data_IF_461191297920
#
_entry.id   IF_461191297920
#
_cell.length_a   1.000
_cell.length_b   1.000
_cell.length_c   1.000
_cell.angle_alpha   90.00
_cell.angle_beta   90.00
_cell.angle_gamma   90.00
#
_symmetry.space_group_name_H-M   'P 1'
#
loop_
_entity.id
_entity.type
_entity.pdbx_description
1 polymer ?
#
# COMPACT_ATOMS: atom_id res chain seq x y z
N UNK A 1 -5.25 -38.11 -4.79
CA UNK A 1 -4.10 -37.44 -4.75
C UNK A 1 -4.04 -35.64 -4.76
N UNK A 2 -5.25 -35.07 -4.39
CA UNK A 2 -5.20 -33.74 -3.89
C UNK A 2 -5.10 -34.15 -2.14
N UNK A 3 -5.35 -35.11 -1.69
CA UNK A 3 -4.93 -34.82 0.02
C UNK A 3 -3.93 -35.55 0.32
N UNK A 4 -3.44 -36.39 -0.45
CA UNK A 4 -1.28 -36.81 -1.06
C UNK A 4 -1.33 -35.54 -0.91
N UNK A 5 -1.31 -34.35 -1.84
CA UNK A 5 -0.34 -33.02 -1.95
C UNK A 5 -0.55 -32.26 -1.04
N UNK A 6 -2.16 -32.17 -0.10
CA UNK A 6 -2.18 -31.38 0.81
C UNK A 6 -1.47 -31.31 2.17
N UNK A 7 -1.44 -32.93 2.54
CA UNK A 7 -0.39 -33.73 3.91
C UNK A 7 1.05 -33.05 3.21
N UNK A 8 1.74 -33.29 2.09
CA UNK A 8 2.83 -33.06 1.74
C UNK A 8 3.20 -31.37 2.02
N UNK A 9 2.52 -30.94 1.34
CA UNK A 9 2.58 -29.00 1.85
C UNK A 9 2.32 -28.52 2.63
N UNK A 10 1.18 -28.88 3.87
CA UNK A 10 1.22 -28.39 5.00
C UNK A 10 1.60 -28.95 6.11
N UNK A 11 1.84 -30.68 6.22
CA UNK A 11 2.82 -31.35 7.43
C UNK A 11 3.87 -31.51 7.08
N UNK A 12 4.37 -32.15 5.82
CA UNK A 12 5.40 -32.10 5.41
C UNK A 12 6.42 -31.33 5.50
N UNK A 13 5.95 -30.56 4.98
CA UNK A 13 6.81 -29.02 4.28
C UNK A 13 7.08 -28.27 6.28
N UNK A 14 5.96 -28.21 6.82
CA UNK A 14 6.04 -27.71 8.61
C UNK A 14 6.80 -28.67 9.52
N UNK A 15 6.51 -29.98 9.13
CA UNK A 15 7.55 -30.47 9.72
C UNK A 15 9.35 -30.76 9.54
N UNK A 16 9.17 -30.59 8.36
CA UNK A 16 11.08 -30.59 8.19
C UNK A 16 11.93 -29.50 8.10
N UNK A 17 10.67 -28.11 7.54
CA UNK A 17 11.43 -26.82 7.46
C UNK A 17 11.23 -25.82 8.45
N UNK A 18 10.52 -26.23 9.29
CA UNK A 18 9.82 -25.70 10.91
C UNK A 18 8.60 -24.65 10.39
N UNK A 19 7.67 -24.18 11.54
CA UNK A 19 6.05 -23.92 10.76
C UNK A 19 6.45 -22.13 10.60
N UNK A 20 7.32 -21.55 10.91
CA UNK A 20 7.39 -20.49 9.66
C UNK A 20 8.03 -20.53 8.41
N UNK A 21 8.77 -21.13 8.33
CA UNK A 21 9.48 -21.43 6.70
C UNK A 21 8.45 -21.93 5.94
N UNK A 22 7.88 -23.69 6.57
CA UNK A 22 7.01 -24.21 6.18
C UNK A 22 5.96 -23.48 5.32
N UNK A 23 5.30 -22.24 5.88
CA UNK A 23 4.05 -21.16 5.54
C UNK A 23 4.60 -20.78 4.71
N UNK A 24 5.59 -20.29 4.94
CA UNK A 24 6.29 -19.40 2.93
C UNK A 24 6.14 -20.29 2.28
N UNK A 25 6.97 -21.36 2.14
CA UNK A 25 7.09 -22.72 1.51
C UNK A 25 5.64 -22.85 0.68
N UNK A 26 5.04 -23.56 1.41
CA UNK A 26 3.04 -23.73 0.95
C UNK A 26 2.60 -22.27 0.53
N UNK A 27 2.98 -21.00 0.79
CA UNK A 27 2.33 -19.77 0.18
C UNK A 27 3.09 -19.72 -1.32
N UNK A 28 4.24 -20.23 -1.62
CA UNK A 28 4.64 -20.10 -3.07
C UNK A 28 4.27 -21.16 -4.03
N UNK A 29 3.21 -22.51 -3.12
CA UNK A 29 2.78 -23.49 -4.06
C UNK A 29 1.11 -23.02 -4.26
N UNK A 30 0.51 -23.17 -5.65
CA UNK A 30 -0.43 -23.33 -6.41
C UNK A 30 -1.83 -24.28 -5.23
N UNK A 31 -2.89 -24.17 -5.13
CA UNK A 31 -3.77 -24.34 -4.51
C UNK A 31 -4.37 -26.13 -4.73
N UNK A 32 -4.36 -25.86 -6.08
CA UNK A 32 -4.30 -27.37 -7.25
C UNK A 32 -3.28 -27.70 -7.86
N UNK A 33 -2.37 -29.35 -7.16
CA UNK A 33 -1.14 -29.64 -7.69
C UNK A 33 -1.26 -29.90 -9.27
N UNK A 34 -2.22 -29.89 -9.92
CA UNK A 34 -2.36 -29.77 -11.60
C UNK A 34 -1.82 -28.56 -12.02
N UNK A 35 -1.59 -27.61 -11.06
CA UNK A 35 -1.44 -26.19 -11.73
C UNK A 35 0.13 -26.10 -11.55
N UNK A 36 0.82 -26.80 -11.02
CA UNK A 36 2.44 -26.99 -11.09
C UNK A 36 3.32 -27.21 -12.61
N UNK A 37 2.83 -27.64 -13.55
CA UNK A 37 3.42 -27.89 -14.88
C UNK A 37 2.98 -26.57 -15.14
N UNK A 38 1.92 -25.84 -14.86
CA UNK A 38 1.69 -24.54 -15.47
C UNK A 38 2.43 -23.24 -14.91
N UNK A 39 2.63 -22.90 -13.46
CA UNK A 39 3.32 -22.74 -12.93
C UNK A 39 4.87 -22.69 -13.43
N UNK A 40 5.28 -24.23 -13.51
CA UNK A 40 6.62 -23.83 -13.91
C UNK A 40 7.31 -23.47 -15.45
N UNK A 41 6.07 -23.73 -16.11
CA UNK A 41 5.90 -23.57 -17.63
C UNK A 41 6.01 -21.26 -17.44
N UNK A 42 5.14 -21.27 -16.62
CA UNK A 42 5.04 -19.66 -16.05
C UNK A 42 6.27 -18.88 -15.83
N UNK A 43 7.73 -19.77 -15.05
CA UNK A 43 8.63 -19.36 -14.81
C UNK A 43 8.87 -19.28 -13.50
N UNK A 44 7.98 -19.89 -12.23
CA UNK A 44 7.88 -19.88 -10.87
C UNK A 44 6.44 -19.01 -10.45
N UNK A 45 6.00 -19.61 -9.28
CA UNK A 45 4.66 -18.90 -8.73
C UNK A 45 4.25 -17.37 -8.69
N UNK A 46 5.67 -16.72 -8.87
CA UNK A 46 5.63 -15.08 -8.88
C UNK A 46 4.75 -14.61 -9.92
N UNK A 47 5.35 -15.11 -10.98
CA UNK A 47 5.19 -15.19 -12.22
C UNK A 47 4.07 -15.67 -12.74
N UNK A 48 3.08 -16.76 -12.35
CA UNK A 48 2.28 -17.45 -12.51
C UNK A 48 1.01 -16.66 -12.03
N UNK A 49 1.27 -16.33 -10.36
CA UNK A 49 0.42 -15.36 -10.03
C UNK A 49 -0.07 -14.32 -9.90
N UNK A 50 0.98 -13.63 -11.31
CA UNK A 50 1.18 -12.06 -11.02
C UNK A 50 1.71 -12.03 -12.46
N UNK A 51 1.22 -12.60 -13.73
CA UNK A 51 1.83 -12.67 -14.71
C UNK A 51 2.54 -11.46 -15.73
N UNK A 52 2.03 -10.10 -14.57
CA UNK A 52 2.23 -9.21 -15.25
C UNK A 52 3.17 -8.26 -14.47
N UNK A 53 3.84 -8.88 -13.54
CA UNK A 53 5.23 -8.58 -12.68
C UNK A 53 6.53 -8.19 -13.24
N UNK A 54 6.30 -9.03 -14.93
CA UNK A 54 7.56 -8.74 -15.86
C UNK A 54 7.00 -7.85 -17.24
N UNK A 55 7.00 -7.31 -17.28
CA UNK A 55 6.77 -6.56 -18.93
C UNK A 55 8.03 -6.47 -19.92
N UNK A 56 7.39 -6.65 -21.31
CA UNK A 56 9.00 -6.69 -21.62
C UNK A 56 9.29 -5.26 -21.92
N UNK A 57 10.51 -5.20 -22.16
CA UNK A 57 11.43 -4.13 -22.55
C UNK A 57 10.68 -2.66 -23.24
N UNK A 58 10.20 -3.33 -24.94
CA UNK A 58 9.46 -2.70 -25.45
C UNK A 58 7.86 -2.15 -25.16
N UNK A 59 7.40 -2.92 -24.03
CA UNK A 59 6.29 -2.49 -23.51
C UNK A 59 6.61 -1.19 -22.71
N UNK A 60 7.79 -1.58 -21.75
CA UNK A 60 8.52 -0.44 -20.69
C UNK A 60 8.24 0.83 -21.62
N UNK A 61 9.02 0.85 -23.05
CA UNK A 61 9.41 1.92 -23.59
C UNK A 61 8.45 2.68 -24.13
N UNK A 62 7.37 2.45 -24.50
CA UNK A 62 5.77 3.08 -24.68
C UNK A 62 4.69 3.49 -23.63
N UNK A 63 5.03 2.22 -22.86
CA UNK A 63 3.41 2.53 -21.60
C UNK A 63 4.69 2.83 -19.85
N UNK A 64 5.96 2.50 -19.58
CA UNK A 64 6.35 2.38 -18.54
C UNK A 64 7.15 4.36 -18.42
N UNK A 65 6.46 4.59 -17.13
CA UNK A 65 6.82 5.55 -16.72
C UNK A 65 7.78 5.76 -15.07
N UNK A 66 8.66 6.55 -15.11
CA UNK A 66 9.56 6.93 -14.23
C UNK A 66 9.26 7.68 -13.41
N UNK A 67 9.28 7.08 -11.90
CA UNK A 67 8.49 8.04 -11.06
C UNK A 67 9.87 8.92 -10.16
N UNK A 68 10.82 9.53 -10.96
CA UNK A 68 12.06 9.92 -10.69
C UNK A 68 11.69 11.36 -10.48
N UNK A 69 10.72 12.01 -11.01
CA UNK A 69 10.76 13.53 -10.96
C UNK A 69 10.78 14.23 -10.08
N UNK A 70 10.62 13.71 -8.70
CA UNK A 70 10.74 14.42 -7.23
C UNK A 70 11.72 13.18 -6.09
N UNK A 71 11.66 13.86 -5.02
CA UNK A 71 12.72 13.51 -4.09
C UNK A 71 12.63 14.10 -2.74
N UNK A 72 12.83 13.24 -2.05
CA UNK A 72 12.21 13.71 -0.59
C UNK A 72 13.53 13.69 0.27
N UNK A 73 13.64 15.53 0.27
CA UNK A 73 14.91 16.25 1.25
C UNK A 73 14.49 17.41 2.36
N UNK A 74 15.07 17.88 3.38
CA UNK A 74 14.75 18.62 4.39
C UNK A 74 13.52 19.75 3.68
N UNK A 75 13.04 19.91 4.61
CA UNK A 75 11.86 21.33 4.00
C UNK A 75 12.60 22.12 4.09
N UNK A 76 12.24 23.62 3.52
CA UNK A 76 12.80 24.84 3.23
C UNK A 76 11.60 25.56 4.17
N UNK A 77 10.27 24.85 4.57
CA UNK A 77 9.55 25.65 5.06
C UNK A 77 9.25 25.31 6.94
N UNK A 78 10.00 26.41 7.36
CA UNK A 78 10.17 26.66 8.89
C UNK A 78 8.86 25.36 9.58
N UNK A 79 9.59 23.80 10.61
CA UNK A 79 9.08 23.19 10.93
C UNK A 79 7.83 22.12 10.23
N UNK A 80 8.18 22.12 8.80
CA UNK A 80 7.46 20.98 7.60
C UNK A 80 8.43 19.88 7.90
N UNK A 81 9.53 19.68 8.76
CA UNK A 81 10.23 18.16 8.18
C UNK A 81 10.89 18.17 7.07
N UNK A 82 10.56 17.02 6.22
CA UNK A 82 10.64 16.96 5.01
C UNK A 82 9.80 17.49 3.56
N UNK A 83 10.44 17.69 2.71
CA UNK A 83 9.85 18.13 1.49
C UNK A 83 10.21 17.66 0.24
N UNK A 84 9.26 17.55 -0.60
CA UNK A 84 9.38 16.79 -2.14
C UNK A 84 10.14 17.83 -3.18
N UNK A 85 11.19 17.59 -3.63
CA UNK A 85 11.98 18.40 -4.47
C UNK A 85 12.02 17.61 -5.89
N UNK A 86 12.10 18.73 -7.14
CA UNK A 86 12.26 18.40 -8.64
C UNK A 86 13.37 17.95 -8.28
N UNK A 87 13.77 16.74 -9.25
CA UNK A 87 14.95 16.45 -9.42
C UNK A 87 15.62 16.91 -10.80
N UNK A 88 14.49 17.04 -11.71
CA UNK A 88 14.97 17.90 -12.75
C UNK A 88 13.60 18.91 -12.94
N UNK A 89 13.92 19.37 -14.32
CA UNK A 89 13.25 20.19 -14.88
C UNK A 89 11.70 19.98 -15.23
N UNK A 90 10.91 20.12 -15.14
CA UNK A 90 9.52 19.92 -15.18
C UNK A 90 8.59 20.44 -15.70
N UNK A 91 8.09 20.74 -17.03
CA UNK A 91 7.41 21.23 -18.08
C UNK A 91 5.79 21.63 -16.89
N UNK A 92 5.45 22.84 -17.46
CA UNK A 92 3.96 22.92 -17.47
C UNK A 92 2.72 21.66 -17.53
N UNK A 93 1.98 21.50 -17.35
CA UNK A 93 1.03 20.42 -17.84
C UNK A 93 1.39 18.95 -17.48
N UNK A 94 2.94 19.14 -17.57
CA UNK A 94 3.32 17.57 -17.17
C UNK A 94 3.05 16.79 -16.14
N UNK A 95 3.33 15.55 -15.98
CA UNK A 95 3.09 14.40 -14.67
C UNK A 95 4.14 14.31 -13.87
N UNK A 96 3.89 14.79 -12.83
CA UNK A 96 4.66 14.74 -11.74
C UNK A 96 4.97 13.64 -11.37
N UNK A 97 4.21 13.05 -10.37
CA UNK A 97 4.17 11.56 -9.82
C UNK A 97 2.90 11.53 -9.47
N UNK A 98 2.59 9.79 -9.85
CA UNK A 98 1.34 9.14 -10.07
C UNK A 98 1.22 8.76 -8.04
N UNK A 99 -0.04 9.20 -7.76
CA UNK A 99 -0.52 8.53 -6.65
C UNK A 99 -1.62 7.63 -6.42
N UNK A 100 -0.97 6.61 -6.13
CA UNK A 100 -1.97 5.49 -5.80
C UNK A 100 -2.33 5.95 -4.60
N UNK A 101 -4.05 5.79 -4.75
CA UNK A 101 -4.98 5.45 -2.85
C UNK A 101 -5.33 4.70 -2.38
N UNK A 102 -4.96 4.35 -1.17
CA UNK A 102 -5.48 3.81 -0.69
C UNK A 102 -7.08 4.13 0.17
N UNK A 103 -8.35 3.19 -0.33
CA UNK A 103 -9.63 3.80 0.14
C UNK A 103 -9.61 3.68 1.51
N UNK A 104 -10.45 5.11 2.32
CA UNK A 104 -10.93 4.69 3.40
C UNK A 104 -12.51 5.18 3.54
N UNK A 105 -13.18 3.89 3.42
CA UNK A 105 -14.66 4.40 3.33
C UNK A 105 -15.44 4.94 4.53
N UNK A 106 -14.93 5.80 5.21
CA UNK A 106 -15.68 6.04 6.60
C UNK A 106 -14.55 6.89 7.50
N UNK A 107 -14.23 8.03 7.11
CA UNK A 107 -13.78 9.01 8.36
C UNK A 107 -13.96 8.47 9.34
N UNK A 108 -15.27 8.28 10.14
CA UNK A 108 -15.37 8.01 11.28
C UNK A 108 -14.20 7.26 11.82
N UNK A 109 -13.84 6.08 11.10
CA UNK A 109 -13.11 5.04 11.07
C UNK A 109 -11.49 5.99 11.83
N UNK A 110 -11.26 6.76 11.18
CA UNK A 110 -9.93 7.72 11.80
C UNK A 110 -10.50 8.22 13.73
N UNK A 111 -11.79 7.96 13.71
CA UNK A 111 -11.84 8.36 15.50
C UNK A 111 -11.19 7.72 16.31
N UNK A 112 -10.90 8.37 17.49
CA UNK A 112 -10.39 7.75 18.69
C UNK A 112 -11.32 7.45 19.88
N UNK A 113 -11.06 6.66 20.61
CA UNK A 113 -12.35 6.21 21.65
C UNK A 113 -11.67 5.99 22.62
N UNK A 114 -12.17 6.37 23.91
CA UNK A 114 -11.75 6.30 25.58
C UNK A 114 -11.97 4.38 25.45
N UNK A 115 -10.78 3.53 25.83
CA UNK A 115 -10.70 2.06 25.69
C UNK A 115 -10.04 1.89 26.96
N UNK A 116 -10.89 1.03 27.59
CA UNK A 116 -10.99 0.49 29.66
C UNK A 116 -9.87 -1.68 28.78
N UNK A 117 -9.58 -1.67 29.53
CA UNK A 117 -9.40 -3.35 29.59
C UNK A 117 -9.70 -3.79 30.78
N UNK A 118 -10.40 -5.22 30.60
CA UNK A 118 -10.76 -6.20 31.57
C UNK A 118 -9.77 -6.35 32.59
N UNK A 119 -9.34 -6.60 33.69
CA UNK A 119 -8.10 -7.06 34.14
C UNK A 119 -8.59 -8.72 34.57
N UNK A 120 -7.31 -9.36 34.53
CA UNK A 120 -7.25 -10.84 34.45
C UNK A 120 -6.52 -11.62 32.97
N UNK A 121 -6.76 -12.78 33.21
CA UNK A 121 -5.87 -13.94 32.43
C UNK A 121 -6.78 -13.92 30.64
N UNK A 122 -7.64 -13.45 30.62
CA UNK A 122 -8.74 -12.91 29.30
C UNK A 122 -8.69 -11.53 29.30
N UNK A 123 -7.99 -10.48 29.36
CA UNK A 123 -8.35 -9.26 29.27
C UNK A 123 -8.82 -8.34 27.62
N UNK A 124 -9.90 -8.01 27.74
CA UNK A 124 -10.58 -7.78 26.34
C UNK A 124 -10.20 -6.40 26.40
N UNK A 125 -10.59 -5.54 25.53
CA UNK A 125 -10.43 -4.03 25.25
C UNK A 125 -11.70 -3.68 24.86
N UNK A 126 -12.32 -2.69 25.74
CA UNK A 126 -14.10 -2.09 24.87
C UNK A 126 -13.83 -0.89 25.03
N UNK A 127 -14.49 -0.24 24.71
CA UNK A 127 -15.09 1.29 24.91
C UNK A 127 -16.31 1.60 25.27
N UNK A 128 -15.54 2.82 26.47
CA UNK A 128 -16.42 3.23 27.92
C UNK A 128 -17.58 3.79 27.43
N UNK A 129 -17.57 4.88 26.08
CA UNK A 129 -18.56 5.93 25.56
C UNK A 129 -18.38 5.51 24.09
N UNK A 130 -19.16 6.33 23.63
CA UNK A 130 -19.46 6.72 21.96
C UNK A 130 -18.70 7.67 21.57
N UNK A 131 -18.33 9.00 22.50
CA UNK A 131 -17.86 9.90 21.73
C UNK A 131 -16.35 10.04 21.90
N UNK A 132 -16.10 10.25 20.87
CA UNK A 132 -14.72 10.20 20.03
C UNK A 132 -14.08 11.48 20.90
N UNK A 133 -12.64 10.67 21.60
CA UNK A 133 -12.21 11.43 22.62
C UNK A 133 -11.03 12.60 21.25
N UNK A 134 -10.65 12.01 19.57
CA UNK A 134 -10.35 12.70 19.21
C UNK A 134 -9.91 11.97 17.69
N UNK A 135 -8.64 12.21 17.06
CA UNK A 135 -8.89 11.90 15.99
C UNK A 135 -7.62 11.37 15.50
N UNK A 136 -6.79 10.25 14.59
CA UNK A 136 -5.80 9.29 14.62
C UNK A 136 -4.93 10.43 13.45
N UNK A 137 -3.86 10.95 13.85
CA UNK A 137 -2.71 11.18 13.18
C UNK A 137 -2.78 11.44 11.77
N UNK A 138 -2.84 10.07 11.13
CA UNK A 138 -3.20 9.69 9.44
C UNK A 138 -4.29 10.21 8.70
N UNK A 139 -4.87 11.10 9.66
CA UNK A 139 -5.50 12.09 9.14
C UNK A 139 -4.84 13.03 8.18
N UNK A 140 -3.97 13.73 8.64
CA UNK A 140 -3.49 14.92 8.23
C UNK A 140 -2.34 14.77 7.13
N UNK A 141 -2.44 13.10 6.52
CA UNK A 141 -1.97 12.86 5.49
C UNK A 141 -2.86 12.15 4.53
N UNK A 142 -4.42 12.16 4.52
CA UNK A 142 -5.81 11.89 3.56
C UNK A 142 -6.22 13.00 3.07
N UNK A 143 -6.24 12.61 1.54
CA UNK A 143 -6.95 13.40 1.02
C UNK A 143 -8.45 13.48 1.41
N UNK A 144 -9.32 14.33 1.29
CA UNK A 144 -10.71 14.46 1.38
C UNK A 144 -11.19 15.38 1.10
N UNK A 145 -13.03 15.46 1.48
CA UNK A 145 -13.47 16.59 1.33
C UNK A 145 -14.45 16.90 2.29
N UNK A 146 -14.95 18.25 2.84
CA UNK A 146 -15.77 18.26 4.07
C UNK A 146 -16.98 17.55 3.47
N UNK A 147 -17.43 17.49 2.88
CA UNK A 147 -18.91 17.26 2.49
C UNK A 147 -19.25 15.38 2.42
N UNK A 148 -18.07 14.83 2.32
CA UNK A 148 -17.60 13.46 1.75
C UNK A 148 -17.07 12.82 3.39
N UNK A 149 -18.05 11.83 3.20
CA UNK A 149 -17.34 10.62 4.30
C UNK A 149 -15.65 10.15 4.20
N UNK A 150 -15.82 10.21 2.95
CA UNK A 150 -14.58 9.03 2.03
C UNK A 150 -13.32 10.06 2.35
N UNK A 151 -12.65 8.93 2.87
CA UNK A 151 -10.88 9.42 2.46
C UNK A 151 -10.08 9.03 1.56
N UNK A 152 -9.16 9.25 0.81
CA UNK A 152 -7.93 8.50 0.05
C UNK A 152 -6.46 8.55 1.33
N UNK A 153 -5.73 8.02 0.99
CA UNK A 153 -4.99 7.65 2.31
C UNK A 153 -3.82 7.65 0.48
N UNK A 154 -2.82 8.46 0.34
CA UNK A 154 -1.59 8.44 -0.86
C UNK A 154 -0.88 7.48 -0.60
N UNK A 155 -0.41 6.49 -1.01
CA UNK A 155 0.27 5.47 -1.10
C UNK A 155 1.25 5.81 -2.06
N UNK A 156 2.63 5.92 -2.12
CA UNK A 156 3.39 6.35 -2.37
C UNK A 156 5.09 6.63 -2.18
N UNK A 157 6.06 6.79 -3.10
CA UNK A 157 7.36 7.00 -1.50
C UNK A 157 7.87 8.51 -1.82
N UNK A 158 7.12 9.15 -2.98
CA UNK A 158 7.87 10.93 -2.53
C UNK A 158 6.37 11.77 -2.26
N UNK A 159 5.35 11.50 -3.40
CA UNK A 159 4.42 12.37 -3.31
C UNK A 159 3.54 13.28 -1.52
N UNK A 160 4.24 11.99 -0.99
CA UNK A 160 3.51 12.03 0.49
C UNK A 160 4.64 13.12 1.04
N UNK A 161 5.73 13.84 0.84
CA UNK A 161 6.38 14.90 0.86
C UNK A 161 5.75 16.15 0.27
N UNK A 162 5.07 16.27 -0.63
CA UNK A 162 5.16 17.44 -0.78
C UNK A 162 3.69 18.11 -0.03
N UNK A 163 3.96 19.24 0.47
CA UNK A 163 4.01 20.47 0.87
C UNK A 163 2.67 20.92 1.05
N UNK A 164 1.63 21.61 1.49
CA UNK A 164 0.70 22.56 1.53
C UNK A 164 1.16 23.79 1.45
N UNK A 165 1.05 24.80 0.36
CA UNK A 165 1.33 25.78 0.25
C UNK A 165 -0.22 26.91 -0.36
N UNK A 166 -0.56 28.06 0.14
CA UNK A 166 -1.52 29.11 -0.29
C UNK A 166 -0.91 29.92 -1.23
N UNK A 167 0.41 30.21 -1.56
CA UNK A 167 0.97 31.36 -2.04
C UNK A 167 1.81 30.98 -3.02
N UNK A 168 2.33 30.06 -2.98
CA UNK A 168 3.65 29.34 -4.13
C UNK A 168 3.25 27.85 -4.34
N UNK A 169 1.58 28.38 -5.23
CA UNK A 169 1.20 26.57 -5.85
C UNK A 169 2.28 26.41 -6.99
N UNK A 170 2.49 24.81 -7.43
CA UNK A 170 3.23 24.86 -7.97
C UNK A 170 2.51 23.28 -8.75
N UNK A 171 2.29 22.92 -8.15
CA UNK A 171 1.59 21.39 -8.59
C UNK A 171 -0.09 21.51 -8.28
N UNK A 172 -0.93 20.39 -8.91
CA UNK A 172 -1.46 20.21 -8.73
C UNK A 172 -2.42 18.62 -8.82
N UNK A 173 -3.17 18.42 -7.89
CA UNK A 173 -3.89 16.65 -7.95
C UNK A 173 -4.49 16.82 -9.22
N UNK A 174 -4.49 15.66 -10.16
CA UNK A 174 -5.73 15.86 -10.95
C UNK A 174 -6.31 13.84 -11.12
N UNK A 175 -7.60 13.69 -11.33
CA UNK A 175 -7.92 12.17 -11.69
C UNK A 175 -7.07 11.80 -12.84
N UNK A 176 -6.62 10.68 -13.17
CA UNK A 176 -5.95 10.04 -14.05
C UNK A 176 -7.02 9.68 -14.92
N UNK A 177 -6.78 10.08 -16.34
CA UNK A 177 -7.38 9.48 -17.64
C UNK A 177 -6.34 8.09 -18.30
N UNK A 178 -5.26 7.87 -17.39
CA UNK A 178 -5.24 6.31 -17.80
C UNK A 178 -5.83 5.27 -17.68
N UNK A 179 -6.24 4.43 -18.54
CA UNK A 179 -6.77 3.33 -18.05
C UNK A 179 -5.96 2.23 -17.18
#
# INVERSE_FOLDING_TARGET
>A
REEIYEFLVKDVMGAAAGAKKGRKITSLLPSDPKELPKVKEAGGSLMYSIPEARRPVEWLKNNGRCMDHIEAKASTIRNAGRGAFATRAISEGSLISPVPLIHISDKAMMDMYQVESTGGSDSYRYRTDNDSTGKQLLLNYCYGHPESSMLFFPSGSAALFINHSKEKVNAKMVWSEHP
#
